data_IF_038102651286
#
_entry.id   IF_038102651286
#
_cell.length_a   1.000
_cell.length_b   1.000
_cell.length_c   1.000
_cell.angle_alpha   90.00
_cell.angle_beta   90.00
_cell.angle_gamma   90.00
#
_symmetry.space_group_name_H-M   'P 1'
#
loop_
_entity.id
_entity.type
_entity.pdbx_description
1 polymer ?
#
# COMPACT_ATOMS: atom_id res chain seq x y z
N UNK A 1 -18.60 1.25 0.57
CA UNK A 1 -16.94 1.56 0.99
C UNK A 1 -16.76 2.36 2.07
N UNK A 2 -17.60 2.91 2.47
CA UNK A 2 -18.76 4.56 3.22
C UNK A 2 -18.07 3.63 4.70
N UNK A 3 -18.62 2.75 4.98
CA UNK A 3 -19.15 2.74 6.98
C UNK A 3 -17.50 2.98 8.06
N UNK A 4 -16.68 1.79 6.74
CA UNK A 4 -15.02 1.74 7.08
C UNK A 4 -14.80 3.43 7.05
N UNK A 5 -14.63 3.64 6.29
CA UNK A 5 -13.86 5.15 6.21
C UNK A 5 -14.49 6.56 7.06
N UNK A 6 -15.90 6.15 7.22
CA UNK A 6 -16.69 7.36 7.72
C UNK A 6 -16.22 7.45 9.47
N UNK A 7 -15.96 6.24 10.08
CA UNK A 7 -15.91 5.72 11.27
C UNK A 7 -14.18 5.39 11.94
N UNK A 8 -13.35 4.87 10.38
CA UNK A 8 -12.36 4.76 11.40
C UNK A 8 -10.98 5.94 10.40
N UNK A 9 -11.45 6.77 9.52
CA UNK A 9 -10.05 7.16 9.19
C UNK A 9 -9.29 8.14 10.06
N UNK A 10 -11.01 9.48 10.05
CA UNK A 10 -10.68 9.94 11.36
C UNK A 10 -10.03 9.35 12.93
N UNK A 11 -10.44 8.38 13.31
CA UNK A 11 -9.20 8.11 14.55
C UNK A 11 -8.24 7.58 14.19
N UNK A 12 -7.70 6.97 13.34
CA UNK A 12 -6.43 6.62 12.57
C UNK A 12 -5.67 8.13 12.49
N UNK A 13 -6.08 9.08 11.55
CA UNK A 13 -5.27 10.45 11.72
C UNK A 13 -4.79 10.81 13.00
N UNK A 14 -5.89 10.61 14.38
CA UNK A 14 -5.43 11.77 15.44
C UNK A 14 -4.81 11.15 16.33
N UNK A 15 -4.86 9.42 16.09
CA UNK A 15 -4.10 8.71 16.39
C UNK A 15 -2.84 8.35 15.97
N UNK A 16 -2.35 9.19 14.82
CA UNK A 16 -1.24 8.48 14.11
C UNK A 16 -0.86 6.96 13.69
N UNK A 17 -2.16 6.57 14.03
CA UNK A 17 -1.67 4.42 13.22
C UNK A 17 -2.00 4.63 11.60
N UNK A 18 -2.63 5.55 11.28
CA UNK A 18 -2.08 4.95 9.65
C UNK A 18 -2.70 6.49 8.79
N UNK A 19 -1.71 7.06 8.11
CA UNK A 19 -2.21 8.31 7.31
C UNK A 19 -3.30 8.20 5.73
N UNK A 20 -4.21 8.86 5.38
CA UNK A 20 -5.15 8.47 4.47
C UNK A 20 -5.28 9.35 3.62
N UNK A 21 -5.65 8.84 2.49
CA UNK A 21 -5.44 10.02 1.34
C UNK A 21 -7.07 9.40 0.80
N UNK A 22 -7.80 10.20 -0.07
CA UNK A 22 -8.98 10.07 -0.67
C UNK A 22 -8.83 10.31 -2.30
N UNK A 23 -9.49 10.43 -3.16
CA UNK A 23 -9.68 10.91 -4.12
C UNK A 23 -11.16 11.00 -3.96
N UNK A 24 -11.59 12.39 -4.37
CA UNK A 24 -12.96 12.66 -4.44
C UNK A 24 -12.88 13.70 -5.24
N UNK A 25 -14.67 13.30 -5.98
CA UNK A 25 -14.92 14.21 -7.00
C UNK A 25 -15.69 15.68 -6.50
N UNK A 26 -15.91 16.32 -7.62
CA UNK A 26 -16.95 17.85 -7.02
C UNK A 26 -17.72 17.17 -6.10
N UNK A 27 -17.91 17.88 -4.96
CA UNK A 27 -18.93 18.10 -4.27
C UNK A 27 -18.65 16.63 -2.99
N UNK A 28 -17.01 16.43 -2.79
CA UNK A 28 -16.83 15.47 -1.79
C UNK A 28 -16.80 13.89 -2.26
N UNK A 29 -17.79 14.12 -3.24
CA UNK A 29 -18.12 11.98 -3.20
C UNK A 29 -16.60 11.42 -3.15
N UNK A 30 -16.14 10.69 -2.44
CA UNK A 30 -15.22 9.84 -2.86
C UNK A 30 -14.93 8.53 -3.49
N UNK A 31 -14.17 8.39 -4.35
CA UNK A 31 -14.11 7.39 -5.14
C UNK A 31 -13.31 6.59 -5.06
N UNK A 32 -12.29 6.75 -3.99
CA UNK A 32 -11.34 6.12 -3.83
C UNK A 32 -10.77 6.20 -2.15
N UNK A 33 -10.43 5.92 -1.33
CA UNK A 33 -9.33 5.88 -0.31
C UNK A 33 -8.27 4.86 -0.17
N UNK A 34 -6.95 5.29 0.52
CA UNK A 34 -6.10 4.04 0.87
C UNK A 34 -5.66 4.33 2.08
N UNK A 35 -4.77 4.17 2.41
CA UNK A 35 -3.98 4.03 3.95
C UNK A 35 -2.48 3.32 3.72
N UNK A 36 -2.18 4.21 4.58
CA UNK A 36 -0.28 4.16 4.70
C UNK A 36 0.10 4.29 6.35
N UNK A 37 0.89 2.84 6.63
CA UNK A 37 1.35 3.24 7.81
C UNK A 37 3.07 2.42 8.10
N UNK A 38 4.04 2.74 9.23
CA UNK A 38 4.80 2.18 9.53
C UNK A 38 5.11 1.04 9.91
N UNK A 39 5.16 0.16 9.48
CA UNK A 39 5.57 -1.19 9.84
C UNK A 39 7.09 -1.95 9.95
N UNK A 40 6.84 -3.49 10.20
CA UNK A 40 8.46 -4.00 9.83
C UNK A 40 7.71 -5.64 9.99
N UNK A 41 8.60 -6.27 8.49
CA UNK A 41 8.40 -7.70 8.24
C UNK A 41 9.64 -8.51 9.41
N UNK A 42 8.91 -9.78 9.82
CA UNK A 42 10.28 -10.67 10.22
C UNK A 42 11.26 -11.14 9.47
N UNK A 43 12.40 -11.25 9.79
CA UNK A 43 12.97 -11.92 9.30
C UNK A 43 13.01 -13.63 8.51
N UNK A 44 12.15 -13.77 9.32
CA UNK A 44 11.71 -15.69 9.47
C UNK A 44 10.90 -15.71 8.43
N UNK A 45 9.65 -14.38 7.90
CA UNK A 45 8.77 -14.27 7.24
C UNK A 45 9.17 -13.48 5.88
N UNK A 46 10.48 -13.29 5.46
CA UNK A 46 10.74 -12.11 5.03
C UNK A 46 11.89 -12.80 3.65
N UNK A 47 11.52 -12.83 2.43
CA UNK A 47 12.23 -13.48 1.30
C UNK A 47 13.53 -12.94 0.98
N UNK A 48 14.49 -13.74 0.44
CA UNK A 48 16.28 -13.19 0.07
C UNK A 48 16.40 -12.08 0.09
N UNK A 49 15.37 -10.62 -1.03
CA UNK A 49 15.73 -9.90 -0.99
C UNK A 49 15.25 -9.26 -0.17
N UNK A 50 14.31 -9.18 0.38
CA UNK A 50 13.98 -8.08 1.80
C UNK A 50 15.02 -7.94 3.08
N UNK A 51 15.53 -9.44 3.19
CA UNK A 51 16.37 -9.60 4.53
C UNK A 51 17.87 -9.03 4.24
N UNK A 52 18.52 -8.90 2.98
CA UNK A 52 19.52 -8.78 2.29
C UNK A 52 19.94 -7.97 2.93
N UNK A 53 20.88 -7.31 3.46
CA UNK A 53 21.61 -6.20 4.30
C UNK A 53 20.24 -5.22 4.60
N UNK A 54 19.38 -5.71 5.22
CA UNK A 54 18.58 -5.49 6.49
C UNK A 54 18.51 -5.33 7.88
N UNK A 55 17.96 -4.15 8.58
CA UNK A 55 17.96 -4.62 9.97
C UNK A 55 17.32 -5.50 10.67
N UNK A 56 17.09 -6.36 11.45
CA UNK A 56 15.90 -6.84 12.02
C UNK A 56 15.22 -6.38 13.30
N UNK A 57 14.05 -6.51 12.87
CA UNK A 57 12.97 -6.90 11.60
C UNK A 57 13.32 -5.58 10.49
N UNK A 58 12.84 -6.30 9.26
CA UNK A 58 12.97 -5.68 8.10
C UNK A 58 11.90 -4.40 8.25
N UNK A 59 12.38 -2.80 7.89
CA UNK A 59 11.41 -1.75 7.70
C UNK A 59 10.77 -1.74 6.99
N UNK A 60 9.56 -1.43 6.57
CA UNK A 60 7.87 -1.52 5.57
C UNK A 60 7.39 -0.63 5.80
N UNK A 61 6.63 -0.09 4.72
CA UNK A 61 5.26 0.92 4.91
C UNK A 61 4.27 0.21 4.52
N UNK A 62 3.44 -0.05 5.33
CA UNK A 62 1.86 -0.96 4.83
C UNK A 62 1.05 -0.07 4.23
N UNK A 63 0.54 -0.59 3.14
CA UNK A 63 -1.24 0.01 2.52
C UNK A 63 -2.05 -1.12 3.51
N UNK A 64 -2.41 -0.03 4.75
CA UNK A 64 -3.45 -0.94 5.24
C UNK A 64 -4.57 -1.40 4.70
N UNK A 65 -5.05 -0.44 3.47
CA UNK A 65 -6.56 -0.69 2.93
C UNK A 65 -6.26 0.13 1.59
N UNK A 66 -7.18 -0.52 0.70
CA UNK A 66 -7.14 0.29 -0.61
C UNK A 66 -8.52 -0.03 -0.99
N UNK A 67 -9.35 0.77 -1.33
CA UNK A 67 -11.01 0.78 -1.76
C UNK A 67 -11.54 1.51 -2.69
N UNK A 68 -12.50 1.00 -3.75
CA UNK A 68 -12.66 2.06 -5.29
C UNK A 68 -14.38 1.70 -4.95
N UNK A 69 -14.61 2.63 -4.76
CA UNK A 69 -16.67 2.90 -5.12
C UNK A 69 -16.48 2.68 -6.55
N UNK A 70 -17.57 1.13 -6.37
CA UNK A 70 -18.18 0.53 -7.57
C UNK A 70 -18.35 1.36 -8.62
N UNK A 71 -18.90 3.14 -8.37
CA UNK A 71 -19.17 3.43 -9.80
C UNK A 71 -18.23 4.27 -10.33
N UNK A 72 -16.89 3.63 -9.59
CA UNK A 72 -15.58 4.54 -10.32
C UNK A 72 -14.57 3.01 -10.67
N UNK A 73 -15.25 1.78 -10.30
CA UNK A 73 -14.65 0.93 -10.82
C UNK A 73 -14.19 0.54 -12.15
N UNK A 74 -13.27 0.19 -12.85
CA UNK A 74 -12.41 0.50 -14.00
C UNK A 74 -11.94 1.81 -14.95
N UNK A 75 -12.43 2.57 -13.90
CA UNK A 75 -12.05 3.90 -14.44
C UNK A 75 -10.15 3.86 -13.95
N UNK A 76 -9.68 3.33 -13.82
CA UNK A 76 -8.00 3.35 -13.10
C UNK A 76 -8.05 4.17 -11.85
N UNK A 77 -9.14 4.82 -11.25
CA UNK A 77 -8.83 5.09 -9.94
C UNK A 77 -7.84 4.75 -9.27
N UNK A 78 -7.97 3.43 -8.51
CA UNK A 78 -7.39 2.32 -7.73
C UNK A 78 -5.85 2.68 -8.38
N UNK A 79 -5.64 2.53 -9.13
CA UNK A 79 -4.07 2.79 -9.84
C UNK A 79 -3.36 4.07 -9.80
N UNK A 80 -4.40 5.09 -10.32
CA UNK A 80 -4.20 6.28 -9.98
C UNK A 80 -3.65 6.49 -8.16
N UNK A 81 -4.16 5.60 -7.41
CA UNK A 81 -3.92 6.08 -5.83
C UNK A 81 -3.08 5.62 -5.45
N UNK A 82 -2.85 4.15 -6.16
CA UNK A 82 -1.06 3.28 -5.51
C UNK A 82 -0.38 4.09 -6.41
N UNK A 83 -0.18 4.37 -7.31
CA UNK A 83 1.11 5.63 -7.98
C UNK A 83 1.01 6.54 -7.11
N UNK A 84 0.29 7.37 -6.52
CA UNK A 84 0.37 8.27 -5.89
C UNK A 84 1.27 7.55 -4.13
N UNK A 85 0.30 7.00 -3.67
CA UNK A 85 0.96 6.47 -2.40
C UNK A 85 2.82 5.64 -2.79
N UNK A 86 3.20 5.03 -3.92
CA UNK A 86 4.39 4.77 -4.27
C UNK A 86 5.38 5.96 -4.77
N UNK A 87 4.83 7.15 -4.63
CA UNK A 87 5.30 8.23 -5.22
C UNK A 87 6.07 8.82 -3.56
N UNK A 88 4.66 8.84 -2.73
CA UNK A 88 4.90 9.49 -1.62
C UNK A 88 5.78 8.37 -0.80
N UNK A 89 5.94 6.95 -0.69
CA UNK A 89 7.01 6.43 -0.39
C UNK A 89 8.09 6.19 -0.79
N UNK A 90 9.02 6.81 -1.90
CA UNK A 90 9.80 7.35 -2.16
C UNK A 90 9.92 8.67 -1.62
N UNK A 91 9.31 9.66 -1.71
CA UNK A 91 9.62 10.96 -0.75
C UNK A 91 9.82 10.74 0.67
N UNK A 92 9.35 9.84 1.61
CA UNK A 92 9.38 9.52 2.71
C UNK A 92 10.45 9.05 2.84
N UNK A 93 11.01 7.87 1.94
CA UNK A 93 12.32 7.05 2.40
C UNK A 93 13.69 7.79 2.37
N UNK A 94 13.61 9.36 1.49
CA UNK A 94 14.51 9.86 2.18
C UNK A 94 14.79 10.42 3.35
N UNK A 95 14.04 11.19 4.52
CA UNK A 95 13.77 10.97 5.52
C UNK A 95 13.56 10.30 6.57
N UNK A 96 12.97 9.02 6.23
CA UNK A 96 12.88 7.66 6.97
C UNK A 96 12.85 6.58 6.41
N UNK A 97 13.61 5.89 6.07
CA UNK A 97 14.24 4.73 4.95
C UNK A 97 13.36 4.00 5.06
N UNK A 98 12.54 2.90 4.17
CA UNK A 98 12.06 1.55 4.84
C UNK A 98 12.48 0.84 3.21
N UNK A 99 12.53 -0.59 3.33
CA UNK A 99 12.76 -1.30 2.34
C UNK A 99 12.28 -1.66 1.25
N UNK A 100 10.52 -2.18 1.52
CA UNK A 100 10.21 -2.34 0.84
C UNK A 100 8.31 -1.56 1.72
N UNK A 101 7.60 -1.55 0.60
CA UNK A 101 5.81 -1.41 0.71
C UNK A 101 5.34 -2.82 0.77
N UNK A 102 4.29 -2.86 1.69
CA UNK A 102 3.76 -4.40 1.68
C UNK A 102 2.42 -4.09 1.67
N UNK A 103 1.62 -5.10 1.39
CA UNK A 103 -0.08 -5.23 1.04
C UNK A 103 -0.28 -6.69 1.39
N UNK A 104 -1.77 -6.82 2.09
CA UNK A 104 -2.41 -7.89 2.15
C UNK A 104 -3.65 -7.78 1.39
N UNK A 105 -3.57 -8.36 -0.06
CA UNK A 105 -4.44 -8.57 -0.69
C UNK A 105 -6.16 -9.03 0.15
N UNK A 106 -6.88 -8.84 0.02
CA UNK A 106 -8.39 -9.58 0.23
C UNK A 106 -8.35 -10.79 -0.58
N UNK A 107 -8.27 -10.78 -1.93
CA UNK A 107 -8.70 -12.48 -2.11
C UNK A 107 -7.75 -12.27 -3.45
N UNK A 108 -7.20 -13.69 -4.55
CA UNK A 108 -6.98 -13.66 -5.45
C UNK A 108 -6.98 -12.62 -6.13
N UNK A 109 -8.40 -12.47 -6.58
CA UNK A 109 -8.53 -11.18 -7.81
C UNK A 109 -7.93 -9.99 -7.44
N UNK A 110 -7.92 -9.90 -6.32
CA UNK A 110 -7.30 -8.82 -5.56
C UNK A 110 -5.50 -8.56 -5.50
N UNK A 111 -5.02 -10.34 -5.62
CA UNK A 111 -3.64 -10.71 -5.85
C UNK A 111 -3.34 -10.36 -6.97
N UNK A 112 -3.80 -10.97 -8.11
CA UNK A 112 -3.97 -10.84 -9.30
C UNK A 112 -3.53 -9.46 -10.18
N UNK A 113 -4.22 -8.21 -9.60
CA UNK A 113 -4.08 -7.24 -9.67
C UNK A 113 -2.66 -6.40 -9.21
N UNK A 114 -2.72 -6.71 -7.85
CA UNK A 114 -1.36 -5.88 -7.30
C UNK A 114 0.30 -6.65 -7.61
N UNK A 115 0.01 -8.13 -8.61
CA UNK A 115 1.01 -8.72 -9.35
C UNK A 115 1.29 -7.54 -10.69
N UNK A 116 0.37 -7.06 -11.22
CA UNK A 116 0.17 -6.24 -12.26
C UNK A 116 1.13 -4.94 -11.88
N UNK A 117 0.99 -4.70 -11.25
CA UNK A 117 1.65 -3.57 -10.33
C UNK A 117 2.99 -3.60 -10.00
N UNK A 118 3.31 -4.75 -10.21
CA UNK A 118 4.90 -5.32 -10.46
C UNK A 118 5.05 -5.51 -8.73
N UNK A 119 4.06 -5.75 -7.65
CA UNK A 119 4.29 -6.38 -6.36
C UNK A 119 4.75 -7.60 -6.41
N UNK A 120 5.57 -8.49 -5.70
CA UNK A 120 5.96 -9.71 -5.35
C UNK A 120 5.27 -10.87 -4.37
N UNK A 121 4.98 -11.44 -4.27
CA UNK A 121 4.23 -12.41 -3.26
C UNK A 121 5.63 -12.51 -2.16
N UNK A 122 5.21 -12.92 -0.80
CA UNK A 122 6.16 -13.29 0.45
C UNK A 122 6.45 -14.76 0.31
N UNK A 123 5.42 -15.44 -0.10
CA UNK A 123 5.18 -16.78 0.02
C UNK A 123 4.46 -16.88 -1.55
N UNK A 124 4.79 -17.79 -2.13
CA UNK A 124 4.67 -18.39 -3.58
C UNK A 124 2.82 -18.01 -3.86
N UNK A 125 1.77 -18.54 -2.62
CA UNK A 125 0.51 -18.71 -3.00
C UNK A 125 -0.01 -17.51 -2.18
N UNK A 126 0.44 -16.71 -1.63
CA UNK A 126 0.34 -16.17 -0.29
C UNK A 126 -0.19 -14.85 -0.49
N UNK A 127 -1.40 -14.48 -0.25
CA UNK A 127 -1.97 -12.98 -0.23
C UNK A 127 -1.33 -11.35 0.15
N UNK A 128 0.04 -11.97 1.37
CA UNK A 128 0.75 -11.03 1.46
C UNK A 128 1.86 -10.94 0.26
N UNK A 129 1.96 -9.31 0.16
CA UNK A 129 2.78 -8.86 -1.42
C UNK A 129 3.35 -7.89 -1.00
N UNK A 130 4.96 -7.59 -1.24
CA UNK A 130 5.65 -6.68 -1.33
C UNK A 130 6.18 -5.81 -2.90
N UNK A 131 6.80 -4.58 -2.98
CA UNK A 131 7.51 -3.70 -3.78
C UNK A 131 8.57 -3.63 -2.87
N UNK A 132 9.80 -3.70 -3.37
CA UNK A 132 11.29 -3.00 -3.04
C UNK A 132 11.17 -1.62 -3.42
N UNK A 133 11.41 -0.93 -2.31
CA UNK A 133 11.20 0.55 -2.45
C UNK A 133 12.27 1.34 -3.57
N UNK A 134 12.92 0.18 -3.64
CA UNK A 134 14.29 0.53 -5.05
C UNK A 134 13.67 0.02 -6.29
N UNK A 135 12.50 -0.36 -6.46
CA UNK A 135 11.98 -1.43 -7.85
C UNK A 135 10.92 -0.08 -7.79
N UNK A 136 10.24 0.62 -7.10
CA UNK A 136 8.88 1.85 -7.43
C UNK A 136 9.48 2.11 -9.00
N UNK A 137 10.25 2.98 -9.08
CA UNK A 137 10.50 3.78 -10.23
C UNK A 137 10.32 2.96 -11.36
N UNK A 138 9.99 1.78 -11.70
CA UNK A 138 9.46 0.60 -12.97
C UNK A 138 8.17 0.51 -12.56
N UNK A 139 7.74 0.60 -11.60
CA UNK A 139 6.32 0.58 -11.71
C UNK A 139 5.62 2.10 -12.23
N UNK A 140 6.05 3.01 -11.68
CA UNK A 140 5.98 4.59 -11.75
C UNK A 140 6.14 4.95 -13.34
N UNK A 141 6.87 4.48 -14.17
CA UNK A 141 7.22 4.40 -15.42
C UNK A 141 5.77 3.88 -16.32
#
# INVERSE_FOLDING_TARGET
MDDWLRRYAGQNQRNNTAATWVIAEQGYRVAAYTTLSMTAIDHTAAPAPLRKAAPDPVPALLVGRLAVDEAFTGLGVGTALVRHLLATAVELNLSAACKAVVVTALHEQARSWWLKLGFTPLEDDGLELYLLTADIHKTLG
#
